data_IF_585551780679
#
_entry.id   IF_585551780679
#
_cell.length_a   1.000
_cell.length_b   1.000
_cell.length_c   1.000
_cell.angle_alpha   90.00
_cell.angle_beta   90.00
_cell.angle_gamma   90.00
#
_symmetry.space_group_name_H-M   'P 1'
#
loop_
_entity.id
_entity.type
_entity.pdbx_description
1 polymer ?
#
# COMPACT_ATOMS: atom_id res chain seq x y z
N UNK A 1 50.66 -25.37 -17.65
CA UNK A 1 50.33 -24.30 -18.82
C UNK A 1 49.21 -24.20 -18.26
N UNK A 2 48.60 -23.22 -19.21
CA UNK A 2 47.18 -22.41 -19.05
C UNK A 2 46.26 -23.54 -19.10
N UNK A 3 45.21 -23.81 -18.36
CA UNK A 3 43.64 -23.20 -19.14
C UNK A 3 43.14 -23.27 -20.42
N UNK A 4 41.97 -24.09 -20.26
CA UNK A 4 40.61 -23.26 -19.48
C UNK A 4 39.85 -23.97 -19.76
N UNK A 5 38.40 -23.37 -18.81
CA UNK A 5 37.20 -23.95 -18.13
C UNK A 5 36.28 -24.79 -19.30
N UNK A 6 35.06 -25.68 -18.32
CA UNK A 6 33.83 -25.80 -19.10
C UNK A 6 32.79 -25.43 -18.26
N UNK A 7 32.25 -23.84 -18.87
CA UNK A 7 31.40 -23.75 -18.49
C UNK A 7 29.98 -24.41 -19.32
N UNK A 8 28.75 -24.67 -18.76
CA UNK A 8 27.51 -24.85 -19.67
C UNK A 8 26.30 -25.95 -18.66
N UNK A 9 25.48 -25.29 -17.83
CA UNK A 9 24.68 -24.96 -18.34
C UNK A 9 23.39 -26.54 -18.44
N UNK A 10 22.89 -27.01 -17.55
CA UNK A 10 21.87 -27.85 -17.71
C UNK A 10 20.96 -27.14 -16.75
N UNK A 11 19.82 -26.79 -16.39
CA UNK A 11 18.91 -27.45 -17.91
C UNK A 11 17.84 -28.27 -17.23
N UNK A 12 16.77 -27.41 -16.90
CA UNK A 12 15.40 -28.37 -17.08
C UNK A 12 13.72 -27.33 -17.43
N UNK A 13 13.14 -27.32 -18.23
CA UNK A 13 12.16 -26.36 -18.67
C UNK A 13 10.63 -27.11 -18.08
N UNK A 14 9.79 -26.17 -17.52
CA UNK A 14 8.75 -26.54 -17.07
C UNK A 14 7.91 -25.38 -17.90
N UNK A 15 6.51 -25.57 -18.74
CA UNK A 15 5.93 -24.80 -19.10
C UNK A 15 4.52 -24.15 -18.69
N UNK A 16 4.15 -23.58 -18.76
CA UNK A 16 3.31 -22.38 -18.65
C UNK A 16 2.61 -21.27 -19.34
N UNK A 17 2.05 -22.04 -20.12
CA UNK A 17 1.52 -21.02 -21.18
C UNK A 17 0.10 -20.40 -20.86
N UNK A 18 0.30 -19.16 -20.33
CA UNK A 18 -1.34 -18.77 -19.97
C UNK A 18 -0.80 -17.20 -21.14
N UNK A 19 -2.42 -17.32 -21.77
CA UNK A 19 -3.07 -16.86 -22.35
C UNK A 19 -2.85 -15.30 -23.06
N UNK A 20 -2.80 -14.94 -24.26
CA UNK A 20 -3.01 -13.71 -24.68
C UNK A 20 -4.18 -13.04 -24.33
N UNK A 21 -4.60 -12.28 -24.01
CA UNK A 21 -6.03 -11.23 -23.32
C UNK A 21 -5.92 -10.26 -24.23
N UNK A 22 -5.52 -10.58 -25.59
CA UNK A 22 -5.67 -9.04 -26.63
C UNK A 22 -6.89 -8.86 -26.86
N UNK A 23 -6.95 -7.45 -26.56
CA UNK A 23 -7.87 -6.46 -27.15
C UNK A 23 -9.18 -6.69 -27.41
N UNK A 24 -10.19 -6.22 -26.19
CA UNK A 24 -11.40 -5.56 -26.41
C UNK A 24 -11.59 -4.24 -27.30
N UNK A 25 -11.06 -4.18 -28.51
CA UNK A 25 -11.92 -3.41 -29.74
C UNK A 25 -12.93 -4.06 -30.35
N UNK A 26 -13.69 -2.52 -30.45
CA UNK A 26 -15.11 -2.43 -31.47
C UNK A 26 -15.83 -1.64 -31.50
N UNK A 27 -15.67 -1.12 -32.73
CA UNK A 27 -16.11 0.32 -33.62
C UNK A 27 -17.04 -0.20 -34.42
N UNK A 28 -17.66 -0.03 -35.60
CA UNK A 28 -18.21 1.09 -35.91
C UNK A 28 -19.34 1.37 -36.35
N UNK A 29 -20.70 2.25 -36.96
CA UNK A 29 -20.62 3.66 -36.25
C UNK A 29 -22.44 3.98 -36.79
N UNK A 30 -22.59 5.60 -36.12
CA UNK A 30 -23.68 5.72 -37.38
C UNK A 30 -23.80 7.78 -36.81
N UNK A 31 -22.83 8.16 -37.55
CA UNK A 31 -23.24 9.80 -38.30
C UNK A 31 -23.78 10.89 -37.71
N UNK A 32 -23.52 11.69 -37.69
CA UNK A 32 -23.91 12.94 -37.67
C UNK A 32 -23.20 14.33 -37.79
N UNK A 33 -23.16 14.67 -39.42
CA UNK A 33 -23.24 15.76 -39.79
C UNK A 33 -22.33 16.78 -39.90
N UNK A 34 -21.15 16.89 -40.25
CA UNK A 34 -20.29 18.36 -40.96
C UNK A 34 -20.63 19.32 -39.43
N UNK A 35 -19.52 19.68 -38.71
CA UNK A 35 -18.91 21.61 -39.51
C UNK A 35 -17.46 21.33 -39.71
N UNK A 36 -17.46 21.98 -40.82
CA UNK A 36 -15.80 22.31 -41.04
C UNK A 36 -14.75 23.73 -40.53
N UNK A 37 -14.02 23.84 -39.79
CA UNK A 37 -13.67 25.02 -39.77
C UNK A 37 -11.66 24.59 -39.68
N UNK A 38 -10.95 25.70 -40.07
CA UNK A 38 -9.72 25.45 -40.99
C UNK A 38 -9.19 26.16 -39.78
N UNK A 39 -7.87 25.71 -39.32
CA UNK A 39 -7.03 26.35 -38.92
C UNK A 39 -6.52 26.58 -37.78
N UNK A 40 -5.88 27.24 -37.14
CA UNK A 40 -3.91 27.50 -37.48
C UNK A 40 -3.12 26.57 -36.85
N UNK A 41 -1.94 26.57 -36.85
CA UNK A 41 -0.70 26.00 -36.65
C UNK A 41 -0.24 26.90 -35.37
N UNK A 42 0.20 26.31 -34.11
CA UNK A 42 0.84 26.94 -33.48
C UNK A 42 1.64 25.82 -32.70
N UNK A 43 3.26 26.04 -32.91
CA UNK A 43 4.50 24.70 -31.77
C UNK A 43 4.65 25.96 -30.76
N UNK A 44 4.16 25.18 -29.55
CA UNK A 44 4.75 25.83 -28.13
C UNK A 44 5.89 24.97 -27.64
N UNK A 45 6.90 24.40 -28.19
CA UNK A 45 8.01 23.86 -27.29
C UNK A 45 8.17 24.44 -25.58
N UNK A 46 7.73 23.51 -24.60
CA UNK A 46 7.37 24.09 -22.86
C UNK A 46 8.86 23.01 -22.45
N UNK A 47 9.57 23.47 -22.89
CA UNK A 47 10.73 22.93 -21.65
C UNK A 47 10.41 23.31 -20.35
N UNK A 48 9.79 22.85 -19.04
CA UNK A 48 10.03 23.10 -18.06
C UNK A 48 10.66 22.26 -16.74
N UNK A 49 12.36 22.59 -17.02
CA UNK A 49 13.00 22.29 -15.99
C UNK A 49 13.02 22.59 -15.24
N UNK A 50 12.00 21.95 -13.90
CA UNK A 50 11.99 22.20 -12.66
C UNK A 50 13.55 20.57 -11.91
N UNK A 51 14.75 21.02 -11.88
CA UNK A 51 15.01 21.61 -11.05
C UNK A 51 15.07 21.24 -9.84
N UNK A 52 16.28 20.22 -8.80
CA UNK A 52 16.43 19.69 -8.19
C UNK A 52 16.89 20.87 -7.01
N UNK A 53 15.78 21.20 -5.93
CA UNK A 53 16.02 21.77 -4.91
C UNK A 53 15.28 21.32 -4.12
N UNK A 54 15.76 20.50 -2.34
CA UNK A 54 16.75 20.93 -1.77
C UNK A 54 17.33 20.11 -1.23
N UNK A 55 18.48 20.14 -1.17
CA UNK A 55 19.24 19.42 -0.07
C UNK A 55 19.69 20.80 0.44
N UNK A 56 19.11 20.72 2.10
CA UNK A 56 19.02 21.92 2.93
C UNK A 56 18.38 21.61 4.58
N UNK A 57 19.12 21.13 5.22
CA UNK A 57 18.66 20.54 6.46
C UNK A 57 17.72 21.95 7.37
N UNK A 58 16.54 21.26 7.59
CA UNK A 58 15.63 22.77 8.39
C UNK A 58 15.94 22.25 9.94
N UNK A 59 16.38 21.10 10.34
CA UNK A 59 16.61 20.20 11.67
C UNK A 59 16.22 20.84 12.76
N UNK A 60 15.62 20.64 13.85
CA UNK A 60 14.92 21.21 15.06
C UNK A 60 13.82 21.60 14.89
N UNK A 61 12.68 20.37 14.38
CA UNK A 61 11.18 19.81 14.92
C UNK A 61 10.56 18.94 13.97
N UNK A 62 10.19 19.40 12.71
CA UNK A 62 10.07 18.32 11.58
C UNK A 62 10.62 17.16 11.54
N UNK A 63 12.14 17.21 11.13
CA UNK A 63 13.14 15.90 10.90
C UNK A 63 12.75 15.56 12.40
N UNK A 64 12.15 15.91 13.05
CA UNK A 64 12.49 15.03 14.52
C UNK A 64 11.07 14.10 14.77
N UNK A 65 10.13 15.32 14.55
CA UNK A 65 8.75 14.48 14.87
C UNK A 65 8.45 13.68 13.46
N UNK A 66 9.59 13.59 12.10
CA UNK A 66 8.92 12.79 11.21
C UNK A 66 10.40 11.61 11.96
N UNK A 67 11.18 11.36 12.56
CA UNK A 67 12.19 10.44 12.70
C UNK A 67 11.65 10.02 14.11
N UNK A 68 10.34 10.47 15.38
CA UNK A 68 10.03 9.75 15.90
C UNK A 68 8.86 8.95 15.04
N UNK A 69 7.61 9.16 14.40
CA UNK A 69 7.01 8.85 13.90
C UNK A 69 7.21 7.45 13.34
N UNK A 70 8.69 7.81 12.43
CA UNK A 70 9.28 6.37 11.98
C UNK A 70 9.32 5.31 12.84
N UNK A 71 10.29 5.69 14.16
CA UNK A 71 10.69 4.79 15.15
C UNK A 71 9.23 4.18 15.84
N UNK A 72 8.25 4.89 15.85
CA UNK A 72 7.22 4.44 16.77
C UNK A 72 6.33 3.51 15.93
N UNK A 73 6.22 3.70 14.65
CA UNK A 73 5.78 2.76 13.30
C UNK A 73 6.46 2.00 13.12
N UNK A 74 7.90 1.74 12.96
CA UNK A 74 8.20 0.60 12.64
C UNK A 74 8.33 -0.48 13.82
N UNK A 75 8.35 0.01 15.27
CA UNK A 75 8.26 -0.61 16.57
C UNK A 75 6.59 -0.99 16.93
N UNK A 76 5.53 -0.47 16.68
CA UNK A 76 4.23 -1.14 16.59
C UNK A 76 4.35 -1.98 15.62
N UNK A 77 4.94 -1.78 14.06
CA UNK A 77 4.28 -2.81 13.41
C UNK A 77 5.15 -4.23 13.43
N UNK A 78 6.44 -3.96 13.68
CA UNK A 78 6.69 -5.37 14.57
C UNK A 78 5.95 -6.21 15.24
N UNK A 79 5.87 -5.28 16.23
CA UNK A 79 4.82 -5.55 17.99
C UNK A 79 3.66 -6.12 17.30
N UNK A 80 3.13 -5.78 16.31
CA UNK A 80 1.74 -6.05 15.11
C UNK A 80 2.27 -7.90 15.12
N UNK A 81 2.77 -7.90 13.88
CA UNK A 81 3.36 -9.12 13.40
C UNK A 81 3.69 -10.31 13.96
N UNK A 82 4.47 -9.90 14.97
CA UNK A 82 4.32 -10.77 16.73
C UNK A 82 3.55 -11.09 16.96
N UNK A 83 2.72 -10.37 17.54
CA UNK A 83 1.27 -10.14 18.24
C UNK A 83 0.48 -11.17 17.06
N UNK A 84 0.25 -11.25 15.81
CA UNK A 84 -0.75 -11.65 14.62
C UNK A 84 -0.26 -12.81 14.32
N UNK A 85 0.75 -13.12 14.63
CA UNK A 85 1.51 -14.40 14.41
C UNK A 85 1.33 -15.72 15.12
N UNK A 86 1.53 -15.14 16.79
CA UNK A 86 1.09 -15.79 17.50
C UNK A 86 -0.42 -16.01 18.02
N UNK A 87 -1.24 -15.23 17.50
CA UNK A 87 -2.91 -15.26 17.58
C UNK A 87 -3.12 -15.99 16.11
N UNK A 88 -2.43 -16.17 15.26
CA UNK A 88 -2.22 -17.24 13.94
C UNK A 88 -2.57 -18.22 14.70
N UNK A 89 -1.98 -19.28 15.67
CA UNK A 89 -2.44 -20.24 16.29
C UNK A 89 -3.79 -20.21 16.89
N UNK A 90 -4.10 -19.90 17.31
CA UNK A 90 -5.76 -19.58 18.20
C UNK A 90 -6.65 -18.36 17.74
N UNK A 91 -7.71 -18.58 16.90
CA UNK A 91 -8.81 -17.67 16.46
C UNK A 91 -9.46 -17.42 17.51
N UNK A 92 -9.19 -17.38 18.75
CA UNK A 92 -9.68 -16.95 20.04
C UNK A 92 -8.77 -15.81 20.62
N UNK A 93 -7.76 -16.20 20.35
CA UNK A 93 -6.66 -14.42 21.01
C UNK A 93 -6.61 -13.56 19.87
N UNK A 94 -7.04 -13.52 18.55
CA UNK A 94 -7.29 -12.53 17.76
C UNK A 94 -8.03 -11.63 18.15
N UNK A 95 -9.13 -11.29 19.30
CA UNK A 95 -9.74 -9.78 19.10
C UNK A 95 -8.79 -9.57 20.36
N UNK A 96 -8.19 -9.66 21.31
CA UNK A 96 -7.39 -9.26 22.33
C UNK A 96 -5.71 -8.57 21.32
N UNK A 97 -5.32 -9.75 20.31
CA UNK A 97 -4.49 -8.99 19.27
C UNK A 97 -4.55 -7.78 18.78
N UNK A 98 -6.13 -7.51 17.96
CA UNK A 98 -6.32 -6.32 17.48
C UNK A 98 -6.78 -5.34 17.98
N UNK A 99 -7.14 -5.42 19.38
CA UNK A 99 -7.51 -4.40 20.26
C UNK A 99 -5.76 -3.76 20.69
N UNK A 100 -5.29 -4.60 21.09
CA UNK A 100 -3.98 -4.07 21.37
C UNK A 100 -3.55 -3.77 20.70
N UNK A 101 -3.64 -3.83 18.83
CA UNK A 101 -3.14 -3.81 17.90
C UNK A 101 -3.82 -1.93 17.71
N UNK A 102 -4.70 -1.38 17.63
CA UNK A 102 -5.08 -0.64 17.65
C UNK A 102 -4.98 0.53 18.64
N UNK A 103 -5.12 0.17 19.71
CA UNK A 103 -4.09 0.53 20.75
C UNK A 103 -3.04 1.18 20.58
N UNK A 104 -1.64 0.36 20.13
CA UNK A 104 -0.57 0.82 20.07
C UNK A 104 -0.49 1.69 19.03
N UNK A 105 -0.60 1.67 17.67
CA UNK A 105 -1.11 2.31 16.63
C UNK A 105 -1.96 3.99 16.61
N UNK A 106 -2.95 3.43 17.90
CA UNK A 106 -3.70 4.92 18.59
C UNK A 106 -3.11 5.61 18.85
N UNK A 107 -1.64 5.75 19.54
CA UNK A 107 -0.87 6.54 20.42
C UNK A 107 0.31 7.12 19.19
N UNK A 108 0.59 6.79 18.59
CA UNK A 108 1.38 7.65 17.34
C UNK A 108 0.66 8.82 16.89
N UNK A 109 1.32 9.57 17.02
CA UNK A 109 1.01 11.18 16.61
C UNK A 109 1.83 11.26 15.14
N UNK A 110 0.90 11.04 14.05
CA UNK A 110 1.68 11.62 12.40
C UNK A 110 1.92 12.49 11.88
N UNK A 111 2.84 12.93 11.31
CA UNK A 111 3.10 13.70 10.74
C UNK A 111 1.86 15.16 9.93
N UNK A 112 1.54 16.13 10.12
CA UNK A 112 0.49 16.70 9.30
C UNK A 112 0.39 16.41 8.04
N UNK A 113 1.99 16.09 7.34
CA UNK A 113 1.45 15.40 5.79
C UNK A 113 0.47 14.26 5.21
N UNK A 114 0.72 13.18 6.39
CA UNK A 114 0.01 12.10 6.76
C UNK A 114 -1.03 11.98 7.64
N UNK A 115 -1.40 12.63 8.62
CA UNK A 115 -2.04 12.21 9.57
C UNK A 115 -3.88 12.62 9.31
N UNK A 116 -4.05 12.72 7.60
CA UNK A 116 -5.08 11.77 7.26
C UNK A 116 -5.50 10.42 7.09
N UNK A 117 -4.27 10.73 5.95
CA UNK A 117 -3.79 9.05 5.62
C UNK A 117 -3.89 7.96 6.91
N UNK A 118 -3.03 8.49 7.76
CA UNK A 118 -2.73 7.31 9.30
C UNK A 118 -4.55 7.48 9.37
N UNK A 119 -4.83 8.58 9.85
CA UNK A 119 -6.13 8.31 11.01
C UNK A 119 -7.14 7.59 9.90
N UNK A 120 -7.40 7.79 8.67
CA UNK A 120 -8.31 6.59 8.18
C UNK A 120 -7.73 5.01 8.50
N UNK A 121 -6.24 5.11 8.37
CA UNK A 121 -6.00 3.57 8.39
C UNK A 121 -5.99 3.07 10.13
N UNK A 122 -6.25 4.34 11.04
CA UNK A 122 -6.38 3.49 12.08
C UNK A 122 -7.79 3.26 12.08
N UNK A 123 -8.95 4.43 11.85
CA UNK A 123 -10.06 3.74 11.27
C UNK A 123 -10.59 2.48 10.87
N UNK A 124 -9.87 2.18 9.81
CA UNK A 124 -9.85 0.79 9.42
C UNK A 124 -9.48 -0.61 10.24
N UNK A 125 -8.74 0.03 10.99
CA UNK A 125 -8.07 -1.16 11.98
C UNK A 125 -8.95 -1.08 12.74
N UNK A 126 -9.63 -0.49 13.67
CA UNK A 126 -10.80 -0.18 14.46
C UNK A 126 -12.02 -0.89 13.70
N UNK A 127 -12.40 -0.57 12.49
CA UNK A 127 -13.59 -1.34 11.61
C UNK A 127 -13.18 -2.91 12.07
N UNK A 128 -12.04 -3.06 12.04
CA UNK A 128 -11.33 -4.63 11.78
C UNK A 128 -11.96 -5.25 12.94
N UNK A 129 -11.32 -4.57 14.22
CA UNK A 129 -11.15 -4.95 15.70
C UNK A 129 -13.29 -5.43 16.07
N UNK A 130 -13.96 -4.26 15.51
CA UNK A 130 -15.23 -4.24 15.71
C UNK A 130 -15.75 -5.30 15.11
N UNK A 131 -15.74 -5.47 13.54
CA UNK A 131 -16.20 -6.50 12.89
C UNK A 131 -15.67 -8.11 13.68
N UNK A 132 -14.53 -8.28 14.20
CA UNK A 132 -13.89 -9.34 15.01
C UNK A 132 -14.45 -9.45 16.33
N UNK A 133 -14.49 -8.46 16.96
CA UNK A 133 -15.67 -9.06 18.04
C UNK A 133 -17.35 -8.73 18.11
N UNK A 134 -17.39 -8.95 16.40
CA UNK A 134 -19.24 -8.70 16.47
C UNK A 134 -19.43 -10.14 16.58
N UNK A 135 -18.57 -11.39 16.10
CA UNK A 135 -18.84 -12.40 15.19
C UNK A 135 -18.17 -13.40 16.36
N UNK A 136 -18.46 -14.87 15.70
CA UNK A 136 -17.72 -16.38 16.39
C UNK A 136 -16.71 -17.12 15.26
N UNK A 137 -15.60 -16.37 16.08
CA UNK A 137 -14.56 -16.50 15.04
C UNK A 137 -14.39 -18.76 14.61
N UNK A 138 -14.53 -19.31 15.86
CA UNK A 138 -14.90 -20.90 15.64
C UNK A 138 -15.73 -21.11 14.26
N UNK A 139 -16.71 -20.14 14.13
CA UNK A 139 -17.88 -20.65 13.17
C UNK A 139 -17.43 -20.46 11.56
N UNK A 140 -17.55 -20.95 10.43
CA UNK A 140 -17.70 -20.66 9.13
C UNK A 140 -18.01 -19.83 8.91
N UNK A 141 -19.59 -18.80 9.69
CA UNK A 141 -19.79 -18.17 8.91
C UNK A 141 -19.50 -16.56 9.47
N UNK A 142 -18.97 -16.64 10.87
CA UNK A 142 -18.04 -15.76 11.81
C UNK A 142 -16.61 -15.44 10.79
N UNK A 143 -16.22 -16.75 10.33
CA UNK A 143 -14.88 -16.38 9.58
C UNK A 143 -14.96 -15.46 8.15
N UNK A 144 -16.17 -16.35 7.29
CA UNK A 144 -16.57 -15.42 6.17
C UNK A 144 -17.19 -13.99 6.53
N UNK A 145 -17.81 -13.28 7.31
CA UNK A 145 -18.07 -12.03 7.82
C UNK A 145 -16.43 -11.32 8.14
N UNK A 146 -15.98 -11.54 9.06
CA UNK A 146 -14.08 -11.31 8.80
C UNK A 146 -13.86 -11.09 7.52
N UNK A 147 -13.44 -11.95 6.71
CA UNK A 147 -12.78 -11.94 5.43
C UNK A 147 -13.48 -10.69 4.48
N UNK A 148 -14.61 -10.80 4.66
CA UNK A 148 -15.25 -9.62 3.80
C UNK A 148 -15.25 -8.28 4.13
N UNK A 149 -15.43 -8.23 5.73
CA UNK A 149 -15.09 -7.16 6.51
C UNK A 149 -13.63 -6.29 6.07
N UNK A 150 -12.48 -7.19 6.29
CA UNK A 150 -10.96 -7.00 5.66
C UNK A 150 -10.91 -6.80 4.01
N UNK A 151 -12.32 -7.35 3.60
CA UNK A 151 -12.10 -6.66 2.09
C UNK A 151 -12.72 -5.33 1.58
N UNK A 152 -13.82 -5.58 3.00
CA UNK A 152 -14.08 -3.88 2.26
C UNK A 152 -13.74 -2.54 3.01
N UNK A 153 -13.50 -2.83 3.65
CA UNK A 153 -11.98 -2.22 4.84
C UNK A 153 -10.74 -1.41 3.99
N UNK A 154 -10.22 -2.76 3.37
CA UNK A 154 -9.24 -2.63 2.32
C UNK A 154 -9.62 -2.08 1.27
N UNK A 155 -10.79 -2.06 0.69
CA UNK A 155 -11.00 -1.13 0.04
C UNK A 155 -11.36 0.52 0.12
N UNK A 156 -12.10 0.90 0.80
CA UNK A 156 -11.76 1.85 1.58
C UNK A 156 -10.43 2.40 2.11
N UNK A 157 -9.25 2.17 2.44
CA UNK A 157 -8.37 2.44 3.04
C UNK A 157 -6.95 1.80 2.12
N UNK A 158 -7.51 2.16 0.70
CA UNK A 158 -6.09 1.60 -0.21
C UNK A 158 -5.71 2.69 -0.55
N UNK A 159 -5.70 3.95 -1.00
CA UNK A 159 -5.55 4.74 -1.06
C UNK A 159 -4.45 5.49 0.06
N UNK A 160 -5.38 5.36 0.82
CA UNK A 160 -4.57 6.14 2.65
C UNK A 160 -3.11 4.94 2.78
N UNK A 161 -3.39 4.02 2.83
CA UNK A 161 -1.99 2.49 3.04
C UNK A 161 -1.31 3.23 2.29
N UNK A 162 -1.17 3.09 0.53
CA UNK A 162 -0.48 3.26 -0.58
C UNK A 162 0.63 4.63 0.12
N UNK A 163 -0.70 6.08 0.57
CA UNK A 163 0.27 7.20 0.98
C UNK A 163 0.70 6.99 1.82
N UNK A 164 0.72 5.85 3.18
CA UNK A 164 1.32 6.20 4.38
C UNK A 164 2.52 5.05 4.23
N UNK A 165 2.64 4.01 2.88
CA UNK A 165 3.72 3.52 2.73
C UNK A 165 4.71 4.06 1.56
N UNK A 166 4.43 5.19 1.09
CA UNK A 166 4.89 5.91 0.16
C UNK A 166 5.67 6.90 0.99
N UNK A 167 4.96 7.20 1.82
CA UNK A 167 5.70 8.37 2.76
C UNK A 167 6.82 7.62 3.89
N UNK A 168 6.32 6.44 4.55
CA UNK A 168 7.70 5.75 5.05
C UNK A 168 8.35 5.64 4.15
N UNK A 169 8.29 4.90 2.88
CA UNK A 169 9.73 4.74 2.25
C UNK A 169 10.22 6.22 1.80
N UNK A 170 9.58 7.32 1.81
CA UNK A 170 9.95 8.49 1.15
C UNK A 170 11.26 9.31 2.45
N UNK A 171 10.71 9.05 3.39
CA UNK A 171 10.99 9.67 5.08
C UNK A 171 12.15 8.61 5.93
N UNK A 172 11.87 7.33 6.05
CA UNK A 172 12.27 6.43 7.28
C UNK A 172 13.14 5.74 6.48
N UNK A 173 14.68 6.15 7.06
CA UNK A 173 15.60 5.74 6.20
C UNK A 173 16.14 4.04 6.89
N UNK A 174 15.71 3.17 7.40
CA UNK A 174 15.55 1.79 7.62
C UNK A 174 13.45 0.92 7.39
N UNK A 175 12.98 1.44 6.45
CA UNK A 175 11.92 1.18 6.15
C UNK A 175 12.58 0.22 4.79
#
# INVERSE_FOLDING_TARGET
MRAPATLLKGGLSAAAALLLLTACGGSDDEQSEASTSSSSSSSSSSSSSSAATSAGGGGGSADEDVQAFCTEAEAAFTQLSDTLDAAGASPADLPAALDTAVTAIGQIEAPAEISADWAASQQALAGLRDAVNSVDLTTPEGQAAVEQAVTDLGAQAGDAQTNVDAYITANCENA
#
